data_IF_864071128443
#
_entry.id   IF_864071128443
#
_cell.length_a   1.000
_cell.length_b   1.000
_cell.length_c   1.000
_cell.angle_alpha   90.00
_cell.angle_beta   90.00
_cell.angle_gamma   90.00
#
_symmetry.space_group_name_H-M   'P 1'
#
loop_
_entity.id
_entity.type
_entity.pdbx_description
1 polymer ?
#
# COMPACT_ATOMS: atom_id res chain seq x y z
N UNK A 1 10.82 -5.66 24.07
CA UNK A 1 9.89 -5.96 23.86
C UNK A 1 8.97 -5.19 23.17
N UNK A 2 9.25 -5.12 22.01
CA UNK A 2 8.70 -3.96 21.35
C UNK A 2 6.82 -4.37 21.76
N UNK A 3 6.49 -2.98 22.08
CA UNK A 3 4.78 -3.13 21.75
C UNK A 3 4.37 -3.35 20.68
N UNK A 4 3.20 -4.45 20.65
CA UNK A 4 2.58 -4.79 19.30
C UNK A 4 2.11 -3.48 18.55
N UNK A 5 2.00 -3.69 17.57
CA UNK A 5 1.07 -2.54 16.76
C UNK A 5 -0.35 -3.23 15.83
N UNK A 6 -0.85 -2.17 15.85
CA UNK A 6 -2.36 -1.74 15.23
C UNK A 6 -1.93 -1.41 13.81
N UNK A 7 -2.03 -2.33 12.52
CA UNK A 7 -2.01 -1.88 11.14
C UNK A 7 -3.51 -2.25 10.15
N UNK A 8 -3.40 -1.69 9.37
CA UNK A 8 -4.66 -2.06 8.22
C UNK A 8 -3.81 -1.52 7.23
N UNK A 9 -4.27 -2.75 6.53
CA UNK A 9 -3.48 -2.89 5.22
C UNK A 9 -4.42 -3.50 4.48
N UNK A 10 -5.16 -2.35 2.78
CA UNK A 10 -5.88 -2.73 1.86
C UNK A 10 -4.74 -3.66 0.86
N UNK A 11 -6.01 -4.19 0.19
CA UNK A 11 -5.65 -4.97 -1.14
C UNK A 11 -4.66 -6.29 -0.51
N UNK A 12 -5.26 -6.63 0.95
CA UNK A 12 -4.34 -8.04 1.50
C UNK A 12 -4.62 -9.51 1.24
N UNK A 13 -5.78 -9.65 0.46
CA UNK A 13 -5.83 -10.72 0.34
C UNK A 13 -5.10 -11.82 -1.14
N UNK A 14 -3.85 -11.08 -1.75
CA UNK A 14 -2.65 -11.37 -2.49
C UNK A 14 -1.82 -10.75 -2.87
N UNK A 15 -0.57 -11.30 -3.51
CA UNK A 15 0.65 -10.53 -3.71
C UNK A 15 1.46 -9.73 -2.68
N UNK A 16 1.96 -8.26 -2.83
CA UNK A 16 2.23 -7.62 -1.74
C UNK A 16 1.13 -7.61 -0.52
N UNK A 17 -0.11 -7.18 -0.55
CA UNK A 17 -0.87 -7.22 0.61
C UNK A 17 -0.86 -7.94 1.69
N UNK A 18 -0.85 -9.33 1.01
CA UNK A 18 -0.51 -10.79 2.00
C UNK A 18 0.75 -10.68 2.20
N UNK A 19 1.74 -10.33 1.96
CA UNK A 19 2.80 -10.80 1.91
C UNK A 19 3.22 -9.73 3.46
N UNK A 20 2.56 -8.59 3.13
CA UNK A 20 2.25 -7.75 4.49
C UNK A 20 1.67 -8.06 5.46
N UNK A 21 0.36 -8.83 5.35
CA UNK A 21 -0.19 -9.52 6.13
C UNK A 21 0.78 -10.47 6.71
N UNK A 22 1.24 -11.40 5.71
CA UNK A 22 1.93 -12.86 7.13
C UNK A 22 2.86 -11.85 7.69
N UNK A 23 4.17 -10.89 7.35
CA UNK A 23 4.93 -10.05 8.08
C UNK A 23 4.90 -9.47 9.17
N UNK A 24 3.76 -8.62 9.00
CA UNK A 24 2.95 -8.46 10.64
C UNK A 24 2.55 -9.33 11.25
N UNK A 25 1.55 -10.27 10.83
CA UNK A 25 0.49 -11.44 11.79
C UNK A 25 2.01 -12.30 12.22
N UNK A 26 3.07 -12.30 11.76
CA UNK A 26 4.04 -13.35 12.40
C UNK A 26 4.97 -12.61 13.16
N UNK A 27 5.09 -11.62 13.66
CA UNK A 27 5.16 -10.97 14.95
C UNK A 27 4.58 -11.29 16.17
N UNK A 28 4.84 -10.95 17.30
CA UNK A 28 3.75 -11.33 18.87
C UNK A 28 2.92 -9.60 18.94
N UNK A 29 1.84 -9.65 19.22
CA UNK A 29 1.30 -9.10 19.98
C UNK A 29 0.69 -7.75 19.05
N UNK A 30 0.36 -8.13 17.67
CA UNK A 30 0.21 -7.39 16.52
C UNK A 30 -1.47 -7.64 16.27
N UNK A 31 -1.85 -6.68 15.73
CA UNK A 31 -3.39 -6.65 15.48
C UNK A 31 -3.28 -6.44 14.15
N UNK A 32 -3.43 -7.13 13.24
CA UNK A 32 -3.72 -6.95 11.85
C UNK A 32 -5.08 -6.82 11.05
N UNK A 33 -5.09 -5.83 10.47
CA UNK A 33 -6.66 -5.94 9.66
C UNK A 33 -6.19 -5.87 8.19
N UNK A 34 -7.04 -7.07 7.68
CA UNK A 34 -6.83 -7.44 6.22
C UNK A 34 -7.93 -6.86 5.67
N UNK A 35 -7.85 -5.47 4.53
CA UNK A 35 -9.05 -4.85 4.12
C UNK A 35 -9.17 -5.36 2.54
N UNK A 36 -9.94 -6.04 2.20
CA UNK A 36 -10.31 -6.83 1.17
C UNK A 36 -11.34 -6.37 0.70
N UNK A 37 -11.94 -6.56 -0.84
CA UNK A 37 -13.52 -6.29 -1.04
C UNK A 37 -14.28 -7.29 -0.98
N UNK A 38 -13.67 -8.56 -0.42
CA UNK A 38 -14.66 -10.01 -0.40
C UNK A 38 -14.33 -10.50 1.00
N UNK A 39 -14.26 -10.34 1.76
CA UNK A 39 -13.56 -11.25 2.85
C UNK A 39 -14.23 -12.92 3.00
N UNK A 40 -15.32 -12.82 2.21
CA UNK A 40 -15.35 -14.63 2.09
C UNK A 40 -14.81 -15.45 1.17
N UNK A 41 -14.03 -14.62 0.09
CA UNK A 41 -12.82 -15.18 -0.69
C UNK A 41 -11.61 -15.16 -0.30
N UNK A 42 -11.69 -14.41 1.11
CA UNK A 42 -10.11 -14.26 1.45
C UNK A 42 -9.76 -15.05 2.86
N UNK A 43 -10.91 -15.50 3.36
CA UNK A 43 -11.25 -15.90 5.08
C UNK A 43 -10.00 -17.28 4.75
N UNK A 44 -9.70 -18.37 3.65
CA UNK A 44 -9.17 -19.46 3.93
C UNK A 44 -7.51 -19.10 3.79
N UNK A 45 -7.28 -18.14 2.87
CA UNK A 45 -6.32 -18.01 2.39
C UNK A 45 -5.25 -17.53 3.99
N UNK A 46 -6.19 -16.22 4.06
CA UNK A 46 -5.33 -15.38 5.12
C UNK A 46 -5.53 -16.31 6.93
N UNK A 47 -6.55 -16.92 7.11
CA UNK A 47 -6.23 -17.76 8.45
C UNK A 47 -5.33 -18.60 7.75
N UNK A 48 -5.18 -19.50 6.87
CA UNK A 48 -3.83 -20.28 6.69
C UNK A 48 -2.26 -19.68 7.45
N UNK A 49 -2.46 -18.10 7.30
CA UNK A 49 -1.14 -17.53 7.60
C UNK A 49 -0.68 -17.97 9.18
N UNK A 50 0.73 -18.80 9.55
CA UNK A 50 1.29 -17.94 10.65
C UNK A 50 1.46 -17.03 11.30
N UNK A 51 1.09 -17.15 12.79
CA UNK A 51 0.15 -15.98 13.77
C UNK A 51 1.60 -16.12 15.14
N UNK A 52 2.28 -14.86 14.76
CA UNK A 52 2.63 -14.90 16.56
C UNK A 52 2.12 -14.69 17.55
N UNK A 53 2.60 -14.86 19.02
CA UNK A 53 2.26 -15.23 20.02
C UNK A 53 1.25 -14.02 20.20
N UNK A 54 -0.11 -13.99 20.58
CA UNK A 54 -0.85 -12.76 20.88
C UNK A 54 -1.55 -12.00 20.00
N UNK A 55 -1.13 -12.47 18.32
CA UNK A 55 -1.43 -11.49 17.34
C UNK A 55 -3.06 -12.08 16.93
N UNK A 56 -3.04 -11.18 16.14
CA UNK A 56 -5.15 -10.90 15.72
C UNK A 56 -5.03 -10.61 14.45
N UNK A 57 -5.57 -11.55 13.52
CA UNK A 57 -5.97 -11.24 12.36
C UNK A 57 -7.53 -10.66 12.08
N UNK A 58 -7.80 -9.54 11.70
CA UNK A 58 -9.45 -9.00 11.71
C UNK A 58 -9.49 -9.15 9.62
N UNK A 59 -10.48 -9.73 9.42
CA UNK A 59 -11.19 -9.46 7.85
C UNK A 59 -11.93 -7.93 8.14
N UNK A 60 -11.44 -7.48 7.05
CA UNK A 60 -12.89 -6.40 6.86
C UNK A 60 -12.74 -6.16 4.98
N UNK A 61 -14.00 -6.06 5.31
CA UNK A 61 -14.78 -5.32 3.94
C UNK A 61 -14.19 -4.59 3.79
N UNK A 62 -13.55 -3.82 2.64
CA UNK A 62 -13.38 -2.40 2.01
C UNK A 62 -13.04 -2.77 0.41
N UNK A 63 -13.61 -1.83 0.30
CA UNK A 63 -13.36 -1.62 -1.81
C UNK A 63 -13.13 -0.25 -1.54
N UNK A 64 -11.52 0.20 -1.51
CA UNK A 64 -11.20 1.70 -2.04
C UNK A 64 -11.67 2.70 -2.83
N UNK A 65 -12.47 2.26 -4.03
CA UNK A 65 -13.26 3.18 -5.04
C UNK A 65 -14.50 3.89 -4.60
N UNK A 66 -15.39 2.89 -3.41
CA UNK A 66 -16.66 3.72 -2.81
C UNK A 66 -16.05 4.13 -1.48
N UNK A 67 -16.92 5.46 -1.95
CA UNK A 67 -16.18 6.93 -0.51
C UNK A 67 -17.10 5.67 1.02
N UNK A 68 -18.29 5.49 0.66
CA UNK A 68 -19.20 4.70 1.86
C UNK A 68 -18.34 3.87 2.10
N UNK A 69 -18.16 2.63 1.57
CA UNK A 69 -17.06 1.74 2.08
C UNK A 69 -16.10 1.74 2.77
N UNK A 70 -15.55 2.72 2.47
CA UNK A 70 -14.18 3.09 3.70
C UNK A 70 -14.63 3.34 4.85
N UNK A 71 -16.11 4.55 4.93
CA UNK A 71 -16.18 4.91 5.66
C UNK A 71 -16.81 4.11 6.49
N UNK A 72 -17.70 3.24 6.32
CA UNK A 72 -18.75 1.90 6.72
C UNK A 72 -17.56 0.92 7.61
N UNK A 73 -16.40 0.81 6.63
CA UNK A 73 -15.10 -0.34 6.91
C UNK A 73 -14.63 0.47 8.60
N UNK A 74 -14.13 1.69 8.44
CA UNK A 74 -13.30 2.44 9.66
C UNK A 74 -14.10 2.70 10.54
N UNK A 75 -15.41 2.80 10.37
CA UNK A 75 -16.47 3.02 11.97
C UNK A 75 -16.50 1.83 12.14
N UNK A 76 -16.30 1.02 11.61
CA UNK A 76 -16.94 -0.44 11.80
C UNK A 76 -15.43 -1.07 12.96
N UNK A 77 -14.70 -0.45 13.36
CA UNK A 77 -13.43 -0.96 13.61
C UNK A 77 -13.54 -0.50 14.94
N UNK A 78 -13.88 1.13 15.52
CA UNK A 78 -14.42 1.38 16.74
C UNK A 78 -15.41 0.41 17.37
N UNK A 79 -16.78 0.48 16.67
CA UNK A 79 -17.96 0.23 17.12
C UNK A 79 -18.32 -1.58 17.23
N UNK A 80 -17.76 -1.81 16.42
CA UNK A 80 -17.53 -3.46 16.46
C UNK A 80 -16.52 -4.43 16.67
N UNK A 81 -15.04 -3.94 16.67
CA UNK A 81 -14.46 -4.85 17.18
C UNK A 81 -13.68 -3.97 18.08
N UNK A 82 -13.83 -2.49 18.30
CA UNK A 82 -13.00 -1.82 20.40
C UNK A 82 -11.94 -1.37 19.56
N UNK A 83 -11.41 -0.99 18.22
CA UNK A 83 -10.48 -0.40 17.40
C UNK A 83 -10.44 0.74 17.32
N UNK A 84 -9.63 1.80 18.16
CA UNK A 84 -9.82 2.99 18.76
C UNK A 84 -8.77 3.93 18.53
N UNK A 85 -7.27 2.78 17.83
CA UNK A 85 -6.33 3.64 17.18
C UNK A 85 -5.70 2.43 16.45
N UNK A 86 -5.19 3.16 15.19
CA UNK A 86 -4.36 2.17 14.76
C UNK A 86 -2.99 3.30 14.02
N UNK A 87 -1.98 2.08 14.43
CA UNK A 87 -0.48 2.94 14.30
C UNK A 87 0.02 2.95 12.67
N UNK A 88 -0.74 1.96 12.30
CA UNK A 88 0.21 2.07 10.72
C UNK A 88 -1.37 1.75 9.82
N UNK A 89 -0.98 2.73 8.58
CA UNK A 89 -2.15 2.10 7.70
C UNK A 89 -1.49 2.28 6.68
N UNK A 90 -1.43 1.13 5.65
CA UNK A 90 -0.63 1.01 4.52
C UNK A 90 -1.61 0.89 3.56
N UNK A 91 -2.17 1.72 2.29
CA UNK A 91 -2.08 1.90 1.40
C UNK A 91 -1.78 0.87 0.10
N UNK A 92 -1.82 -0.42 -0.03
CA UNK A 92 -1.63 -1.38 -0.79
C UNK A 92 -2.57 -1.51 -1.68
N UNK A 93 -4.08 -1.17 -1.63
CA UNK A 93 -4.53 -1.74 -2.95
C UNK A 93 -4.48 -0.97 -4.19
N UNK A 94 -4.38 -1.67 -5.34
CA UNK A 94 -3.83 -1.14 -6.48
C UNK A 94 -4.08 -1.87 -7.95
N UNK A 95 -4.01 -1.28 -9.20
CA UNK A 95 -4.86 -2.16 -10.17
C UNK A 95 -3.28 -1.66 -11.16
N UNK A 96 -3.15 -2.36 -12.11
CA UNK A 96 -2.38 -2.30 -13.58
C UNK A 96 -2.79 -3.68 -14.78
N UNK A 97 -4.07 -2.79 -15.34
CA UNK A 97 -5.21 -3.43 -16.28
C UNK A 97 -4.65 -2.70 -17.87
N UNK A 98 -3.85 -2.02 -17.95
CA UNK A 98 -3.92 -1.59 -19.29
C UNK A 98 -2.98 -1.53 -19.89
N UNK A 99 -1.78 -2.07 -20.58
CA UNK A 99 -0.46 -1.74 -21.48
C UNK A 99 -0.52 -1.18 -22.88
N UNK A 100 -1.85 -0.25 -22.73
CA UNK A 100 -1.54 0.77 -23.92
C UNK A 100 -0.67 1.90 -23.74
N UNK A 101 -0.04 2.12 -24.94
CA UNK A 101 0.95 3.44 -24.82
C UNK A 101 0.11 4.97 -24.74
N UNK A 102 0.45 5.23 -23.89
CA UNK A 102 -0.45 6.86 -23.52
C UNK A 102 -0.82 7.49 -24.55
N UNK A 103 -0.12 7.72 -25.67
CA UNK A 103 -1.08 8.21 -26.97
C UNK A 103 -2.29 7.87 -27.92
N UNK A 104 -2.41 6.39 -26.81
CA UNK A 104 -3.54 5.42 -27.69
C UNK A 104 -4.65 5.36 -26.40
N UNK A 105 -4.17 5.35 -24.91
CA UNK A 105 -4.39 5.24 -23.96
C UNK A 105 -6.36 5.65 -24.04
N UNK A 106 -7.36 4.65 -23.53
CA UNK A 106 -8.50 5.64 -23.35
C UNK A 106 -8.54 6.41 -21.91
N UNK A 107 -9.37 7.42 -21.88
CA UNK A 107 -9.90 8.25 -20.97
C UNK A 107 -10.09 7.32 -19.64
N UNK A 108 -11.05 7.01 -19.59
CA UNK A 108 -11.90 5.40 -19.00
C UNK A 108 -10.86 4.83 -17.91
N UNK A 109 -9.75 4.29 -19.01
CA UNK A 109 -8.73 3.30 -18.60
C UNK A 109 -7.79 3.88 -17.24
N UNK A 110 -7.23 4.99 -17.69
CA UNK A 110 -6.85 6.36 -17.11
C UNK A 110 -7.43 6.68 -15.81
N UNK A 111 -8.94 6.84 -15.75
CA UNK A 111 -9.77 7.07 -14.91
C UNK A 111 -9.86 6.07 -13.74
N UNK A 112 -10.04 4.69 -14.70
CA UNK A 112 -9.97 3.47 -13.24
C UNK A 112 -8.86 3.36 -12.46
N UNK A 113 -7.59 3.38 -13.06
CA UNK A 113 -6.24 3.10 -12.72
C UNK A 113 -6.70 4.65 -11.36
N UNK A 114 -6.56 6.12 -11.83
CA UNK A 114 -6.51 7.26 -10.85
C UNK A 114 -7.55 6.37 -9.92
N UNK A 115 -8.48 6.18 -9.86
CA UNK A 115 -9.53 5.88 -8.83
C UNK A 115 -9.50 5.18 -7.97
N UNK A 116 -8.45 4.15 -8.08
CA UNK A 116 -8.44 2.74 -7.34
C UNK A 116 -6.94 3.52 -6.80
N UNK A 117 -6.27 3.86 -7.58
CA UNK A 117 -4.59 3.81 -6.96
C UNK A 117 -3.72 5.23 -6.71
N UNK A 118 -5.37 6.12 -6.64
CA UNK A 118 -4.80 7.63 -6.16
C UNK A 118 -5.79 8.07 -5.06
N UNK A 119 -7.12 7.67 -5.94
CA UNK A 119 -8.58 8.65 -4.75
C UNK A 119 -8.43 7.81 -3.96
N UNK A 120 -8.53 6.20 -3.94
CA UNK A 120 -8.94 5.30 -2.86
C UNK A 120 -7.58 5.32 -1.50
N UNK A 121 -6.58 5.66 -1.75
CA UNK A 121 -5.60 6.19 -1.15
C UNK A 121 -5.90 7.37 -0.54
N UNK A 122 -6.35 8.63 -0.49
CA UNK A 122 -6.95 9.47 -0.53
C UNK A 122 -8.02 9.19 1.15
N UNK A 123 -9.09 8.82 -0.02
CA UNK A 123 -10.08 8.16 0.85
C UNK A 123 -9.69 7.10 2.19
N UNK A 124 -8.61 6.33 2.08
CA UNK A 124 -8.05 6.05 3.27
C UNK A 124 -7.35 6.74 4.19
N UNK A 125 -6.75 7.36 3.69
CA UNK A 125 -6.26 8.29 4.47
C UNK A 125 -7.26 9.04 5.36
N UNK A 126 -8.15 9.84 4.93
CA UNK A 126 -9.49 10.81 5.11
C UNK A 126 -10.23 10.01 6.18
N UNK A 127 -10.33 8.99 5.82
CA UNK A 127 -11.23 8.44 6.77
C UNK A 127 -10.52 7.37 8.04
N UNK A 128 -9.73 7.21 7.82
CA UNK A 128 -8.44 6.88 9.30
C UNK A 128 -7.97 7.77 10.16
N UNK A 129 -7.88 8.71 9.34
CA UNK A 129 -7.12 10.06 10.35
C UNK A 129 -7.49 10.07 11.69
N UNK A 130 -8.60 10.15 12.14
CA UNK A 130 -8.99 9.97 13.35
C UNK A 130 -8.28 9.45 13.94
N UNK A 131 -8.02 8.08 13.57
CA UNK A 131 -7.83 6.77 14.51
C UNK A 131 -6.33 6.55 14.49
N UNK A 132 -5.66 7.23 13.31
CA UNK A 132 -4.34 7.31 13.35
C UNK A 132 -3.81 8.55 14.07
N UNK A 133 -4.65 9.26 14.43
CA UNK A 133 -4.31 10.52 15.66
C UNK A 133 -4.05 9.96 17.05
N UNK A 134 -4.65 8.68 16.82
CA UNK A 134 -5.04 8.04 18.83
C UNK A 134 -3.79 7.09 19.31
N UNK A 135 -3.23 7.01 18.13
CA UNK A 135 -1.58 6.56 18.01
C UNK A 135 -0.91 7.50 18.47
N UNK A 136 0.76 7.08 18.70
CA UNK A 136 1.88 7.50 19.49
C UNK A 136 2.56 8.19 18.54
N UNK A 137 2.64 7.47 17.18
CA UNK A 137 3.42 7.72 16.15
C UNK A 137 2.57 7.16 14.67
N UNK A 138 1.73 8.16 14.79
CA UNK A 138 0.72 7.42 13.08
C UNK A 138 1.60 7.08 11.73
N UNK A 139 1.54 6.53 11.59
CA UNK A 139 2.09 5.95 10.00
C UNK A 139 0.86 5.65 8.65
N UNK A 140 0.91 6.87 7.70
CA UNK A 140 0.11 6.32 6.63
C UNK A 140 1.52 5.87 5.28
N UNK A 141 1.28 4.75 4.82
CA UNK A 141 2.57 4.55 3.70
C UNK A 141 1.50 3.84 2.66
N UNK A 142 2.10 4.93 1.46
CA UNK A 142 1.27 4.50 -0.15
C UNK A 142 2.36 3.50 -0.65
N UNK A 143 1.48 2.22 -1.11
CA UNK A 143 2.43 1.94 -2.13
C UNK A 143 2.38 2.20 -3.42
N UNK A 144 3.45 2.66 -3.50
CA UNK A 144 3.89 3.42 -5.05
C UNK A 144 4.19 2.45 -6.03
N UNK A 145 5.08 2.94 -7.07
CA UNK A 145 6.01 2.55 -7.77
C UNK A 145 7.10 3.88 -8.34
N UNK A 146 8.41 3.29 -8.79
CA UNK A 146 9.35 3.91 -9.30
C UNK A 146 8.80 4.62 -10.63
N UNK A 147 7.60 3.72 -11.60
CA UNK A 147 7.34 4.75 -12.63
C UNK A 147 6.34 5.07 -12.49
N UNK A 148 6.28 5.34 -11.15
CA UNK A 148 5.23 7.12 -10.99
C UNK A 148 6.22 7.94 -10.63
N UNK A 149 7.90 8.13 -10.45
CA UNK A 149 8.74 9.18 -10.53
C UNK A 149 8.65 9.67 -11.69
N UNK A 150 9.00 11.10 -11.86
CA UNK A 150 8.92 12.04 -13.12
C UNK A 150 10.05 11.97 -13.10
N UNK A 151 11.30 11.84 -12.75
CA UNK A 151 12.97 11.47 -12.26
C UNK A 151 13.16 10.67 -13.76
N UNK A 152 12.28 9.42 -13.21
CA UNK A 152 12.77 7.96 -13.62
C UNK A 152 12.00 7.95 -15.20
N UNK A 153 11.30 8.51 -15.70
CA UNK A 153 10.06 8.55 -16.20
C UNK A 153 11.47 7.86 -18.17
N UNK A 154 12.41 8.63 -18.16
CA UNK A 154 13.12 8.01 -19.29
C UNK A 154 13.41 6.51 -19.03
N UNK A 155 14.06 6.45 -18.07
CA UNK A 155 14.72 4.68 -17.79
C UNK A 155 13.24 3.99 -18.10
N UNK A 156 12.05 4.18 -17.47
CA UNK A 156 10.90 3.04 -17.30
C UNK A 156 10.16 3.76 -18.61
N UNK A 157 10.60 4.64 -19.51
CA UNK A 157 9.91 4.43 -21.21
C UNK A 157 9.69 3.61 -21.94
N UNK A 158 10.49 2.35 -21.70
CA UNK A 158 10.01 0.63 -22.62
C UNK A 158 9.47 0.12 -22.15
N UNK A 159 8.44 0.58 -20.49
CA UNK A 159 7.82 -0.41 -20.49
C UNK A 159 5.90 0.57 -20.99
N UNK A 160 5.09 -0.52 -21.20
CA UNK A 160 3.88 -0.70 -21.69
C UNK A 160 3.51 -0.26 -20.27
N UNK A 161 3.30 1.10 -19.32
CA UNK A 161 2.77 1.45 -17.99
C UNK A 161 2.22 2.77 -18.15
N UNK A 162 1.31 3.28 -19.16
CA UNK A 162 1.46 4.67 -19.60
C UNK A 162 0.82 5.33 -18.32
N UNK A 163 -0.99 5.09 -18.12
CA UNK A 163 -1.67 4.69 -16.93
C UNK A 163 -1.53 4.72 -15.83
N UNK A 164 -0.89 3.46 -15.71
CA UNK A 164 -0.68 3.22 -14.42
C UNK A 164 0.35 4.25 -13.90
N UNK A 165 1.61 4.53 -14.50
CA UNK A 165 3.06 5.12 -14.00
C UNK A 165 2.21 6.36 -13.31
N UNK A 166 0.68 7.53 -14.56
CA UNK A 166 -0.04 8.40 -13.96
C UNK A 166 -0.11 8.30 -12.77
N UNK A 167 -0.81 7.40 -12.99
CA UNK A 167 -2.15 7.80 -11.80
C UNK A 167 -0.97 6.92 -10.12
N UNK A 168 -0.01 6.76 -10.40
CA UNK A 168 0.88 6.74 -9.47
C UNK A 168 2.06 7.48 -8.92
N UNK A 169 2.05 8.36 -10.27
CA UNK A 169 2.64 10.18 -10.03
C UNK A 169 1.62 10.83 -9.57
N UNK A 170 0.39 10.58 -9.67
CA UNK A 170 -0.66 11.27 -8.52
C UNK A 170 -0.77 11.34 -7.52
N UNK A 171 -0.76 9.72 -7.53
CA UNK A 171 -0.50 9.66 -5.66
C UNK A 171 0.90 9.49 -5.09
N UNK A 172 1.81 9.81 -5.59
CA UNK A 172 3.15 10.57 -5.01
C UNK A 172 2.71 11.96 -4.93
N UNK A 173 2.29 12.78 -5.61
CA UNK A 173 2.03 13.98 -5.11
C UNK A 173 1.34 14.27 -4.15
N UNK A 174 0.21 13.36 -3.84
CA UNK A 174 -1.20 13.26 -3.05
C UNK A 174 -0.24 13.17 -1.51
N UNK A 175 0.66 12.54 -1.38
CA UNK A 175 1.05 11.79 -0.74
C UNK A 175 1.93 12.93 0.22
N UNK A 176 2.80 13.37 -0.93
CA UNK A 176 3.75 14.33 -0.37
C UNK A 176 3.24 15.71 0.21
N UNK A 177 1.68 16.01 -0.88
CA UNK A 177 0.94 17.49 -0.08
C UNK A 177 0.30 16.51 1.20
N UNK A 178 -0.09 15.54 1.60
CA UNK A 178 -0.60 15.25 3.00
C UNK A 178 0.96 15.30 4.02
N UNK A 179 2.03 14.61 3.75
CA UNK A 179 3.13 15.18 4.60
C UNK A 179 3.37 16.79 5.15
N UNK A 180 2.89 17.66 4.03
CA UNK A 180 2.70 18.81 4.27
C UNK A 180 2.02 19.54 4.80
N UNK A 181 0.48 18.82 4.73
CA UNK A 181 -0.58 19.60 5.41
C UNK A 181 -0.88 19.00 6.79
N UNK A 182 -0.31 17.34 6.92
CA UNK A 182 -0.51 16.95 8.07
C UNK A 182 0.55 16.70 8.73
N UNK A 183 0.87 17.36 9.79
CA UNK A 183 2.39 16.80 10.35
C UNK A 183 2.30 16.60 11.46
N UNK A 184 1.79 15.50 11.87
CA UNK A 184 1.14 14.59 13.54
C UNK A 184 1.55 13.21 12.76
N UNK A 185 1.27 13.22 11.75
CA UNK A 185 1.30 11.45 10.99
C UNK A 185 2.66 11.69 9.84
N UNK A 186 3.50 10.81 10.02
CA UNK A 186 4.45 10.26 9.03
C UNK A 186 3.51 9.33 7.99
N UNK A 187 3.41 10.39 6.66
CA UNK A 187 2.72 10.27 5.27
C UNK A 187 4.01 9.88 4.30
N UNK A 188 4.46 8.94 3.81
CA UNK A 188 5.44 8.64 2.79
C UNK A 188 5.12 7.67 1.85
N UNK A 189 5.91 8.06 0.00
CA UNK A 189 5.42 6.66 -0.72
C UNK A 189 6.51 5.72 -0.50
N UNK A 190 5.91 4.89 -0.84
CA UNK A 190 6.91 3.52 -0.80
C UNK A 190 6.88 2.61 -2.35
N UNK A 191 8.16 2.58 -2.91
CA UNK A 191 8.23 1.51 -4.01
C UNK A 191 8.61 0.06 -3.73
N UNK A 192 7.58 -0.86 -3.83
CA UNK A 192 8.30 -1.84 -3.22
C UNK A 192 9.03 -2.57 -4.12
N UNK A 193 9.68 -2.41 -4.71
CA UNK A 193 10.70 -3.01 -5.72
C UNK A 193 10.07 -3.74 -7.40
N UNK A 194 10.54 -4.51 -7.88
CA UNK A 194 10.13 -5.26 -9.16
C UNK A 194 9.46 -6.88 -8.00
N UNK A 195 8.47 -6.80 -8.15
CA UNK A 195 8.01 -7.83 -7.36
C UNK A 195 6.98 -8.83 -7.70
N UNK A 196 7.21 -10.06 -8.11
CA UNK A 196 6.91 -11.74 -8.82
C UNK A 196 5.25 -11.37 -8.22
N UNK A 197 4.26 -10.86 -8.49
CA UNK A 197 2.92 -10.90 -8.46
C UNK A 197 2.02 -11.11 -10.02
N UNK A 198 0.88 -11.74 -9.65
CA UNK A 198 -0.21 -11.68 -10.56
C UNK A 198 -0.05 -10.37 -11.70
N UNK A 199 -0.01 -9.22 -10.70
CA UNK A 199 -0.17 -7.58 -11.82
C UNK A 199 1.38 -7.50 -12.50
N UNK A 200 2.23 -7.86 -12.47
CA UNK A 200 3.04 -8.09 -13.22
C UNK A 200 3.22 -9.32 -14.58
N UNK A 201 2.36 -10.39 -14.32
CA UNK A 201 2.23 -11.36 -14.91
C UNK A 201 2.44 -11.20 -16.48
N UNK A 202 1.56 -10.41 -17.29
CA UNK A 202 1.43 -9.99 -18.79
C UNK A 202 2.46 -9.43 -18.92
N UNK A 203 3.35 -8.70 -18.48
CA UNK A 203 5.07 -7.97 -18.62
C UNK A 203 6.05 -8.87 -18.53
N UNK A 204 5.80 -9.66 -17.42
CA UNK A 204 7.27 -10.32 -16.94
C UNK A 204 8.18 -10.85 -17.79
N UNK A 205 8.40 -11.32 -18.47
CA UNK A 205 9.21 -12.06 -19.37
C UNK A 205 10.19 -10.57 -20.29
N UNK A 206 9.60 -9.30 -20.33
CA UNK A 206 9.79 -8.01 -20.92
C UNK A 206 10.68 -7.57 -20.15
N UNK A 207 9.99 -7.65 -18.95
CA UNK A 207 11.16 -6.89 -17.71
C UNK A 207 12.22 -7.45 -17.49
N UNK A 208 11.85 -8.91 -17.31
CA UNK A 208 13.18 -9.13 -16.61
C UNK A 208 14.29 -9.37 -17.67
N UNK A 209 14.39 -9.36 -18.59
CA UNK A 209 15.18 -8.57 -19.71
C UNK A 209 15.53 -7.40 -19.47
N UNK A 210 14.92 -6.56 -19.10
CA UNK A 210 15.19 -5.12 -18.88
C UNK A 210 15.85 -4.92 -17.72
N UNK A 211 15.09 -5.43 -16.69
CA UNK A 211 15.51 -4.96 -14.90
C UNK A 211 15.84 -6.12 -14.19
N UNK A 212 16.34 -7.27 -14.48
CA UNK A 212 16.53 -8.09 -14.11
C UNK A 212 15.61 -9.19 -13.19
N UNK A 213 15.27 -10.06 -12.47
CA UNK A 213 14.70 -11.03 -11.90
C UNK A 213 13.88 -10.34 -10.73
N UNK A 214 13.02 -10.31 -10.65
CA UNK A 214 11.51 -9.85 -9.87
C UNK A 214 11.98 -10.61 -8.70
N UNK A 215 11.72 -9.76 -7.59
CA UNK A 215 11.70 -10.27 -6.29
C UNK A 215 10.76 -10.98 -5.76
N UNK A 216 10.85 -11.57 -4.44
CA UNK A 216 9.21 -12.68 -3.79
C UNK A 216 8.57 -11.33 -3.21
N UNK A 217 7.34 -11.52 -3.42
CA UNK A 217 6.44 -11.10 -2.30
C UNK A 217 6.86 -10.68 -0.55
N UNK A 218 7.38 -11.64 -0.04
CA UNK A 218 7.96 -12.15 1.41
C UNK A 218 8.89 -10.73 1.23
N UNK A 219 10.36 -11.01 0.09
CA UNK A 219 11.28 -10.58 0.46
C UNK A 219 10.92 -8.81 0.39
N UNK A 220 10.13 -8.55 -0.44
CA UNK A 220 9.67 -7.02 -0.21
C UNK A 220 9.33 -6.59 0.76
N UNK A 221 8.48 -7.76 1.09
CA UNK A 221 7.47 -7.18 2.32
C UNK A 221 8.36 -6.79 3.69
N UNK A 222 9.24 -7.61 4.06
CA UNK A 222 10.33 -7.72 4.91
C UNK A 222 10.86 -6.48 4.93
N UNK A 223 11.50 -5.80 3.61
CA UNK A 223 12.33 -4.85 3.29
C UNK A 223 11.48 -3.25 3.66
N UNK A 224 10.22 -3.53 3.22
CA UNK A 224 9.33 -2.77 3.83
C UNK A 224 8.95 -2.37 5.07
N UNK A 225 8.76 -3.70 5.87
CA UNK A 225 8.98 -3.74 7.42
C UNK A 225 9.77 -2.92 8.02
N UNK A 226 10.90 -3.17 7.82
CA UNK A 226 11.70 -2.93 7.96
C UNK A 226 12.19 -1.22 7.80
N UNK A 227 11.93 -0.85 6.82
CA UNK A 227 11.89 0.78 6.44
C UNK A 227 10.63 1.46 7.17
N UNK A 228 9.06 0.90 7.43
CA UNK A 228 8.56 1.17 8.05
C UNK A 228 8.69 1.37 9.74
N UNK A 229 9.60 0.47 10.30
CA UNK A 229 9.72 0.02 11.77
C UNK A 229 10.65 2.07 11.64
N UNK A 230 11.68 1.98 11.15
CA UNK A 230 12.57 3.34 11.41
C UNK A 230 12.01 4.48 10.79
N UNK A 231 10.61 4.42 10.29
CA UNK A 231 10.13 5.97 9.25
C UNK A 231 9.40 6.98 10.74
N UNK A 232 9.86 8.05 10.81
CA UNK A 232 9.69 9.40 12.33
C UNK A 232 9.58 10.27 10.45
N UNK A 233 8.95 11.50 11.62
CA UNK A 233 8.30 12.75 10.99
C UNK A 233 10.05 13.86 9.92
N UNK A 234 10.40 13.48 11.02
CA UNK A 234 11.53 13.78 10.42
C UNK A 234 12.75 13.51 9.55
N UNK A 235 12.64 12.20 9.42
CA UNK A 235 13.22 11.53 8.29
C UNK A 235 12.77 10.91 7.51
N UNK A 236 11.79 10.84 7.20
CA UNK A 236 10.75 9.54 6.01
C UNK A 236 9.46 10.66 5.71
N UNK A 237 8.55 10.88 6.86
CA UNK A 237 7.25 12.16 6.36
C UNK A 237 7.86 12.92 4.96
N UNK A 238 6.97 12.68 3.83
CA UNK A 238 7.08 13.59 2.71
C UNK A 238 7.98 13.13 1.91
N UNK A 239 8.89 11.96 2.24
CA UNK A 239 10.09 10.77 0.92
C UNK A 239 9.18 9.72 0.15
N UNK A 240 9.69 9.42 -0.80
CA UNK A 240 9.71 8.45 -1.62
C UNK A 240 10.75 7.54 -1.48
N UNK A 241 10.47 6.51 -0.87
CA UNK A 241 11.13 5.29 -0.30
C UNK A 241 11.21 4.38 -0.87
N UNK A 242 12.18 3.41 -1.85
CA UNK A 242 12.11 2.14 -1.97
C UNK A 242 12.17 1.02 -0.58
N UNK A 243 11.73 -0.53 -1.09
CA UNK A 243 11.37 -1.39 -0.03
C UNK A 243 13.14 -1.66 0.42
N UNK A 244 13.97 -1.47 0.23
CA UNK A 244 15.57 -1.42 0.25
C UNK A 244 16.09 -0.10 1.41
N UNK A 245 15.25 0.65 1.63
CA UNK A 245 15.67 1.92 2.48
C UNK A 245 16.15 3.20 1.61
N UNK A 246 16.68 3.07 0.23
CA UNK A 246 17.21 3.56 -1.08
C UNK A 246 15.72 5.03 -0.97
N UNK A 247 16.21 6.00 -0.92
CA UNK A 247 15.48 7.51 -1.83
C UNK A 247 15.39 6.98 -2.88
N UNK A 248 14.27 7.80 -3.34
CA UNK A 248 13.76 7.37 -4.85
C UNK A 248 13.34 9.08 -4.86
N UNK A 249 14.14 9.60 -6.32
CA UNK A 249 13.44 10.77 -6.70
C UNK A 249 12.03 11.15 -7.20
N UNK A 250 11.18 11.82 -6.98
CA UNK A 250 10.32 12.47 -7.52
C UNK A 250 9.62 12.06 -8.73
#
# INVERSE_FOLDING_TARGET
>A
MSEGVTVLITGANRGIGKALVAAYLSRSDNIVIAGVRDPSAAVDVLNGLERGTGSELLLLRLDVTLDSSVEAAVEGLSIGHGINSIDIVISNAGVHTDYTPMAKASIEALQQHIDVNAYGALKLFQHTLPLMRSASTPKFIAISSIVGSMEHLEKTAVMPIGVYGASKALLNYIVKRLAIEVKDVVSMSMAPGYVDTDMIAPSKSVMELKVGKAISPSQSAEGMLDVIAEATLEKTSGHFIRYDGQEVAW
#
